data_IF_212455477106
#
_entry.id   IF_212455477106
#
_cell.length_a   1.000
_cell.length_b   1.000
_cell.length_c   1.000
_cell.angle_alpha   90.00
_cell.angle_beta   90.00
_cell.angle_gamma   90.00
#
_symmetry.space_group_name_H-M   'P 1'
#
loop_
_entity.id
_entity.type
_entity.pdbx_description
1 polymer ?
#
# COMPACT_ATOMS: atom_id res chain seq x y z
N UNK A 1 -0.10 -5.15 5.42
CA UNK A 1 -1.30 -5.54 5.86
C UNK A 1 -1.84 -6.78 6.47
N UNK A 2 -1.63 -8.20 6.35
CA UNK A 2 -2.57 -9.30 6.86
C UNK A 2 -1.06 -9.17 7.86
N UNK A 3 0.16 -9.07 8.18
CA UNK A 3 1.45 -9.49 9.54
C UNK A 3 1.01 -8.37 10.42
N UNK A 4 0.24 -7.56 10.29
CA UNK A 4 0.00 -6.67 11.50
C UNK A 4 -1.14 -5.90 11.63
N UNK A 5 -2.07 -6.28 11.09
CA UNK A 5 -3.42 -6.36 11.51
C UNK A 5 -4.19 -4.93 10.85
N UNK A 6 -3.60 -4.50 9.70
CA UNK A 6 -3.94 -3.16 8.86
C UNK A 6 -4.94 -3.42 8.53
N UNK A 7 -5.92 -4.59 8.36
CA UNK A 7 -7.00 -4.55 7.74
C UNK A 7 -8.09 -5.42 9.16
N UNK A 8 -8.67 -5.15 8.53
CA UNK A 8 -10.54 -5.20 9.62
C UNK A 8 -11.71 -5.53 8.73
N UNK A 9 -11.99 -4.74 8.62
CA UNK A 9 -13.53 -4.88 7.55
C UNK A 9 -13.38 -4.89 6.13
N UNK A 10 -12.01 -4.52 6.01
CA UNK A 10 -11.03 -4.25 4.48
C UNK A 10 -11.82 -3.42 3.19
N UNK A 11 -12.76 -2.47 3.93
CA UNK A 11 -13.75 -1.45 2.97
C UNK A 11 -12.70 -0.45 2.47
N UNK A 12 -11.70 0.59 3.72
CA UNK A 12 -10.53 0.87 3.43
C UNK A 12 -9.17 0.53 2.78
N UNK A 13 -8.78 -0.56 3.04
CA UNK A 13 -7.84 -1.49 2.29
C UNK A 13 -7.35 -1.19 1.13
N UNK A 14 -8.42 -1.25 0.29
CA UNK A 14 -7.43 -1.21 -0.99
C UNK A 14 -7.13 0.49 -1.39
N UNK A 15 -8.07 1.28 -0.98
CA UNK A 15 -7.31 3.13 -1.27
C UNK A 15 -6.19 2.64 -0.64
N UNK A 16 -5.91 2.73 0.44
CA UNK A 16 -4.78 2.81 1.53
C UNK A 16 -4.15 1.98 0.87
N UNK A 17 -3.58 0.40 0.26
CA UNK A 17 -2.56 -0.32 -0.42
C UNK A 17 -2.46 0.62 -1.95
N UNK A 18 -2.94 1.18 -2.35
CA UNK A 18 -2.83 1.84 -3.51
C UNK A 18 -2.25 3.47 -3.44
N UNK A 19 -2.28 4.67 -2.12
CA UNK A 19 -1.59 4.72 -1.88
C UNK A 19 -0.32 4.97 -1.13
N UNK A 20 -0.09 3.49 -0.77
CA UNK A 20 1.45 2.70 -0.18
C UNK A 20 1.81 2.77 -1.44
N UNK A 21 1.57 2.10 -1.99
CA UNK A 21 2.16 1.84 -4.00
C UNK A 21 2.42 3.06 -4.40
N UNK A 22 1.83 4.40 -4.21
CA UNK A 22 2.02 5.31 -4.86
C UNK A 22 3.47 5.81 -4.35
N UNK A 23 3.41 5.91 -2.84
CA UNK A 23 4.87 6.53 -2.04
C UNK A 23 5.89 5.73 -2.51
N UNK A 24 5.72 4.25 -2.86
CA UNK A 24 7.09 3.32 -3.42
C UNK A 24 7.14 3.48 -4.43
N UNK A 25 6.44 3.83 -5.37
CA UNK A 25 6.32 4.08 -7.15
C UNK A 25 7.18 5.30 -6.88
N UNK A 26 6.99 6.40 -6.23
CA UNK A 26 8.13 7.41 -6.21
C UNK A 26 8.85 7.49 -5.26
N UNK A 27 9.47 6.36 -4.63
CA UNK A 27 10.66 6.73 -3.96
C UNK A 27 10.69 7.34 -3.03
N UNK A 28 9.47 7.70 -2.22
CA UNK A 28 9.28 8.46 -1.17
C UNK A 28 10.12 7.61 0.17
N UNK A 29 10.98 8.06 1.22
CA UNK A 29 11.29 7.33 2.34
C UNK A 29 9.97 7.35 2.75
N UNK A 30 9.73 6.44 3.90
CA UNK A 30 8.34 5.88 4.80
C UNK A 30 8.65 6.73 5.74
N UNK A 31 8.90 7.81 6.27
CA UNK A 31 8.74 8.43 7.20
C UNK A 31 7.49 8.93 7.78
N UNK A 32 7.00 8.68 9.07
CA UNK A 32 5.62 9.08 9.92
C UNK A 32 5.01 9.81 8.99
N UNK A 33 5.51 11.30 8.67
CA UNK A 33 5.28 12.73 8.35
C UNK A 33 4.92 12.30 6.61
N UNK A 34 5.81 11.45 6.12
CA UNK A 34 5.38 10.90 4.71
C UNK A 34 4.19 9.79 4.66
N UNK A 35 4.05 9.16 5.44
CA UNK A 35 3.58 7.82 5.65
C UNK A 35 2.08 8.91 5.95
N UNK A 36 1.92 9.26 7.04
CA UNK A 36 0.74 10.38 6.88
C UNK A 36 0.16 11.18 6.27
N UNK A 37 1.03 12.05 5.20
CA UNK A 37 1.01 12.32 3.66
C UNK A 37 0.31 11.50 2.81
N UNK A 38 0.66 10.63 2.66
CA UNK A 38 0.53 9.46 1.77
C UNK A 38 -0.98 9.19 1.94
N UNK A 39 -1.70 8.62 3.20
CA UNK A 39 -2.76 8.10 3.53
C UNK A 39 -3.79 9.49 4.12
N UNK A 40 -3.83 10.75 4.09
CA UNK A 40 -4.45 11.98 4.26
C UNK A 40 -5.22 11.75 3.30
N UNK A 41 -5.65 11.00 2.31
CA UNK A 41 -6.98 10.84 1.48
C UNK A 41 -7.52 10.00 1.56
N UNK A 42 -6.98 8.72 2.79
CA UNK A 42 -7.65 7.42 3.51
C UNK A 42 -8.78 7.55 4.75
N UNK A 43 -9.92 7.28 4.31
CA UNK A 43 -10.52 7.57 5.84
C UNK A 43 -10.38 5.92 6.10
N UNK A 44 -10.00 5.34 7.73
CA UNK A 44 -10.27 4.49 8.02
C UNK A 44 -10.86 4.58 9.82
N UNK A 45 -12.25 3.54 9.41
CA UNK A 45 -12.72 3.61 11.01
C UNK A 45 -12.36 2.63 11.56
N UNK A 46 -11.84 1.08 11.10
CA UNK A 46 -11.60 0.75 12.15
C UNK A 46 -10.70 0.05 12.90
N UNK A 47 -9.37 0.47 12.39
CA UNK A 47 -7.72 0.39 12.92
C UNK A 47 -7.30 1.17 13.76
N UNK A 48 -7.70 2.11 12.86
CA UNK A 48 -6.70 3.77 14.01
C UNK A 48 -5.67 3.87 13.58
N UNK A 49 -5.44 3.95 12.27
CA UNK A 49 -3.93 4.10 11.73
C UNK A 49 -2.91 3.48 11.86
N UNK A 50 -3.04 3.51 13.78
CA UNK A 50 -1.55 2.61 13.78
C UNK A 50 -1.16 1.22 13.47
N UNK A 51 -1.51 0.40 13.25
CA UNK A 51 -1.42 -0.92 12.51
C UNK A 51 -1.24 -0.79 11.11
N UNK A 52 -1.67 0.44 10.46
CA UNK A 52 -0.83 0.54 8.85
C UNK A 52 -0.13 1.10 8.89
N UNK A 53 0.26 2.44 9.51
CA UNK A 53 1.36 2.73 9.52
C UNK A 53 2.66 1.74 9.86
N UNK A 54 2.84 1.20 10.85
CA UNK A 54 3.49 -0.49 11.21
C UNK A 54 3.77 -1.05 10.38
N UNK A 55 2.65 -1.42 9.23
CA UNK A 55 2.55 -1.87 8.09
C UNK A 55 3.35 -1.58 6.83
N UNK A 56 3.32 -0.46 6.65
CA UNK A 56 3.65 0.73 5.94
C UNK A 56 5.16 0.75 5.94
N UNK A 57 5.79 0.49 7.34
CA UNK A 57 7.42 0.95 7.76
C UNK A 57 7.55 -0.35 7.22
N UNK A 58 7.40 -1.66 7.46
CA UNK A 58 7.95 -2.92 7.52
C UNK A 58 7.69 -2.92 5.86
N UNK A 59 6.79 -2.79 5.31
CA UNK A 59 7.09 -2.93 3.74
C UNK A 59 8.38 -2.96 2.84
N UNK A 60 8.85 -1.07 3.25
CA UNK A 60 9.97 -0.65 2.68
C UNK A 60 10.88 -1.03 3.21
N UNK A 61 11.10 -1.20 5.06
CA UNK A 61 12.45 -2.12 5.61
C UNK A 61 12.95 -3.49 4.68
N UNK A 62 11.85 -4.09 4.42
CA UNK A 62 12.02 -5.46 3.98
C UNK A 62 12.18 -5.10 2.54
N UNK A 63 12.61 -4.11 1.67
CA UNK A 63 12.02 -3.98 0.11
C UNK A 63 11.16 -5.01 -0.13
N UNK A 64 9.85 -5.08 0.03
CA UNK A 64 8.96 -6.24 -0.58
C UNK A 64 8.47 -5.36 -1.73
N UNK A 65 9.21 -6.06 -2.96
CA UNK A 65 8.77 -5.80 -4.34
C UNK A 65 7.47 -6.06 -4.49
N UNK A 66 7.03 -5.75 -4.93
CA UNK A 66 5.45 -5.91 -5.85
C UNK A 66 5.88 -7.32 -6.54
N UNK A 67 4.86 -8.18 -6.44
CA UNK A 67 5.01 -9.26 -7.35
C UNK A 67 4.95 -9.27 -8.45
N UNK A 68 5.51 -9.43 -9.17
CA UNK A 68 5.00 -9.10 -11.11
C UNK A 68 4.54 -10.35 -11.73
N UNK A 69 3.21 -10.72 -12.06
CA UNK A 69 2.80 -11.39 -12.78
C UNK A 69 2.95 -11.11 -14.34
N UNK A 70 3.92 -11.69 -14.75
CA UNK A 70 4.67 -11.67 -16.35
C UNK A 70 3.30 -11.77 -17.41
N UNK A 71 2.65 -13.04 -16.93
CA UNK A 71 1.55 -13.28 -17.69
C UNK A 71 0.28 -12.33 -17.82
N UNK A 72 -0.16 -11.97 -16.53
CA UNK A 72 -0.88 -10.62 -16.20
C UNK A 72 -0.65 -9.34 -17.03
N UNK A 73 0.45 -8.88 -17.05
CA UNK A 73 1.17 -7.67 -17.62
C UNK A 73 1.00 -7.91 -19.23
N UNK A 74 1.65 -9.09 -19.66
CA UNK A 74 1.65 -9.24 -20.93
C UNK A 74 -0.22 -9.66 -21.52
N UNK A 75 -0.89 -9.98 -21.00
CA UNK A 75 -2.60 -10.06 -21.12
C UNK A 75 -3.09 -8.75 -20.91
N UNK A 76 -2.52 -7.59 -19.99
CA UNK A 76 -3.04 -6.54 -20.07
C UNK A 76 -2.80 -5.87 -21.42
N UNK A 77 -1.26 -5.52 -21.34
CA UNK A 77 -1.00 -5.56 -22.76
C UNK A 77 -1.24 -5.83 -24.37
N UNK A 78 -2.01 -6.68 -24.09
CA UNK A 78 -2.39 -7.12 -25.28
C UNK A 78 -4.44 -6.53 -25.78
N UNK A 79 -4.87 -6.08 -24.63
CA UNK A 79 -5.85 -5.56 -24.36
C UNK A 79 -5.62 -4.19 -24.41
N UNK A 80 -4.62 -3.49 -24.40
CA UNK A 80 -4.68 -2.25 -24.10
C UNK A 80 -3.82 -1.63 -25.82
N UNK A 81 -4.22 -2.78 -26.64
CA UNK A 81 -4.24 -2.50 -28.39
C UNK A 81 -5.67 -2.60 -28.97
#
# INVERSE_FOLDING_TARGET
>A
MIKYDGSQCGFCTPGIVMSMYGMYQNKIKPTNKNIEKSLAGNLCRCTGYKSIKTAAKYMYDNNIKPKENKKNIEFLKKISK
#
